data_IF_446241730540
#
_entry.id   IF_446241730540
#
_cell.length_a   1.000
_cell.length_b   1.000
_cell.length_c   1.000
_cell.angle_alpha   90.00
_cell.angle_beta   90.00
_cell.angle_gamma   90.00
#
_symmetry.space_group_name_H-M   'P 1'
#
loop_
_entity.id
_entity.type
_entity.pdbx_description
1 polymer ?
#
# COMPACT_ATOMS: atom_id res chain seq x y z
N UNK A 1 12.02 -5.93 -44.27
CA UNK A 1 11.67 -6.99 -43.81
C UNK A 1 11.69 -7.14 -42.16
N UNK A 2 10.57 -6.65 -41.23
CA UNK A 2 11.10 -6.39 -39.87
C UNK A 2 10.89 -7.99 -39.23
N UNK A 3 11.81 -8.52 -38.56
CA UNK A 3 12.40 -9.43 -38.05
C UNK A 3 11.19 -9.27 -36.24
N UNK A 4 10.38 -10.41 -36.24
CA UNK A 4 9.88 -10.39 -34.85
C UNK A 4 10.56 -10.99 -34.65
N UNK A 5 10.92 -10.24 -32.93
CA UNK A 5 12.12 -10.46 -31.86
C UNK A 5 11.59 -12.07 -30.95
N UNK A 6 12.23 -13.14 -31.55
CA UNK A 6 12.10 -14.30 -30.94
C UNK A 6 11.65 -14.04 -29.43
N UNK A 7 10.88 -14.87 -29.20
CA UNK A 7 10.13 -14.56 -27.46
C UNK A 7 11.89 -15.33 -26.43
N UNK A 8 12.13 -14.98 -25.69
CA UNK A 8 12.85 -15.34 -24.78
C UNK A 8 12.59 -15.21 -23.81
N UNK A 9 12.76 -16.53 -22.77
CA UNK A 9 12.23 -17.55 -21.71
C UNK A 9 13.41 -17.04 -20.85
N UNK A 10 13.02 -16.93 -19.43
CA UNK A 10 14.30 -15.82 -18.64
C UNK A 10 14.68 -17.87 -18.47
N UNK A 11 16.22 -18.19 -18.15
CA UNK A 11 16.51 -19.14 -17.31
C UNK A 11 17.26 -18.84 -15.89
N UNK A 12 17.12 -17.60 -15.27
CA UNK A 12 17.91 -16.77 -14.19
C UNK A 12 16.65 -17.68 -12.84
N UNK A 13 17.41 -18.48 -12.30
CA UNK A 13 16.30 -18.98 -10.76
C UNK A 13 15.98 -17.71 -10.09
N UNK A 14 16.60 -16.40 -9.89
CA UNK A 14 15.99 -15.37 -8.71
C UNK A 14 15.12 -14.80 -9.54
N UNK A 15 15.42 -14.70 -10.87
CA UNK A 15 14.29 -14.02 -12.00
C UNK A 15 12.70 -14.73 -12.08
N UNK A 16 12.58 -16.22 -12.02
CA UNK A 16 11.93 -16.66 -12.37
C UNK A 16 11.28 -16.91 -10.96
N UNK A 17 11.62 -16.85 -9.88
CA UNK A 17 11.20 -16.53 -8.44
C UNK A 17 10.51 -15.27 -8.15
N UNK A 18 11.08 -14.22 -8.46
CA UNK A 18 10.48 -12.72 -8.21
C UNK A 18 9.20 -12.68 -9.42
N UNK A 19 9.46 -13.36 -10.75
CA UNK A 19 8.08 -13.31 -11.56
C UNK A 19 7.27 -14.23 -11.29
N UNK A 20 7.01 -15.25 -10.27
CA UNK A 20 6.06 -16.21 -10.02
C UNK A 20 5.55 -15.31 -8.95
N UNK A 21 6.14 -14.82 -7.39
CA UNK A 21 6.04 -13.77 -6.87
C UNK A 21 5.21 -13.16 -6.99
N UNK A 22 5.61 -12.03 -8.38
CA UNK A 22 4.57 -10.97 -8.70
C UNK A 22 3.05 -11.76 -9.43
N UNK A 23 3.41 -12.92 -9.96
CA UNK A 23 2.20 -13.45 -10.59
C UNK A 23 1.42 -13.77 -9.30
N UNK A 24 1.87 -14.74 -8.39
CA UNK A 24 0.92 -15.10 -7.57
C UNK A 24 0.04 -13.97 -6.44
N UNK A 25 0.82 -12.94 -6.02
CA UNK A 25 0.23 -11.61 -5.83
C UNK A 25 -0.72 -10.84 -6.38
N UNK A 26 -0.29 -10.66 -8.18
CA UNK A 26 -1.45 -10.29 -9.06
C UNK A 26 -2.69 -10.93 -9.34
N UNK A 27 -2.64 -12.34 -8.62
CA UNK A 27 -3.82 -13.30 -9.17
C UNK A 27 -4.92 -13.11 -8.01
N UNK A 28 -3.93 -13.18 -6.87
CA UNK A 28 -4.85 -12.80 -5.50
C UNK A 28 -5.37 -11.47 -5.56
N UNK A 29 -5.33 -10.46 -6.08
CA UNK A 29 -5.87 -9.24 -6.53
C UNK A 29 -6.66 -9.00 -7.29
N UNK A 30 -6.96 -9.94 -8.06
CA UNK A 30 -7.72 -10.09 -9.31
C UNK A 30 -8.58 -11.15 -8.39
N UNK A 31 -8.52 -12.43 -7.97
CA UNK A 31 -8.79 -12.94 -7.79
C UNK A 31 -10.07 -12.79 -6.38
N UNK A 32 -9.68 -11.39 -6.11
CA UNK A 32 -10.70 -10.39 -4.82
C UNK A 32 -12.19 -10.31 -4.90
N UNK A 33 -13.23 -10.88 -4.45
CA UNK A 33 -14.26 -10.89 -4.97
C UNK A 33 -14.89 -9.35 -4.81
N UNK A 34 -15.41 -8.57 -5.52
CA UNK A 34 -15.45 -7.30 -6.21
C UNK A 34 -16.15 -6.35 -4.81
N UNK A 35 -16.72 -7.57 -4.42
CA UNK A 35 -17.53 -6.36 -2.80
C UNK A 35 -16.22 -6.31 -1.76
N UNK A 36 -15.30 -7.29 -1.83
CA UNK A 36 -14.45 -6.75 -0.65
C UNK A 36 -13.65 -5.96 -1.34
N UNK A 37 -12.64 -5.96 -2.64
CA UNK A 37 -12.44 -4.92 -3.47
C UNK A 37 -13.14 -3.11 -3.14
N UNK A 38 -14.42 -3.18 -3.37
CA UNK A 38 -14.88 -2.10 -3.19
C UNK A 38 -14.94 -1.44 -1.85
N UNK A 39 -14.90 -2.87 -0.84
CA UNK A 39 -14.56 -2.02 0.79
C UNK A 39 -13.46 -1.98 0.50
N UNK A 40 -12.40 -2.39 0.74
CA UNK A 40 -10.99 -1.80 0.54
C UNK A 40 -10.81 -0.62 -0.08
N UNK A 41 -11.46 -0.26 -1.07
CA UNK A 41 -11.04 1.05 -1.56
C UNK A 41 -11.81 1.85 -1.00
N UNK A 42 -13.58 2.10 -0.70
CA UNK A 42 -13.95 2.73 0.00
C UNK A 42 -13.14 2.82 1.25
N UNK A 43 -12.55 1.83 2.23
CA UNK A 43 -11.30 2.09 3.47
C UNK A 43 -10.37 3.13 2.82
N UNK A 44 -10.03 3.23 1.88
CA UNK A 44 -8.85 3.56 1.71
C UNK A 44 -8.84 5.27 1.04
N UNK A 45 -10.14 5.10 0.40
CA UNK A 45 -10.67 7.25 0.36
C UNK A 45 -10.94 7.24 1.50
N UNK A 46 -11.73 6.36 3.04
CA UNK A 46 -11.84 7.41 3.89
C UNK A 46 -10.62 8.26 4.67
N UNK A 47 -11.33 9.16 4.73
CA UNK A 47 -10.52 10.47 5.78
C UNK A 47 -10.78 10.74 6.59
N UNK A 48 -10.14 10.73 8.18
CA UNK A 48 -11.36 10.76 9.79
C UNK A 48 -11.33 12.89 9.54
N UNK A 49 -12.25 13.00 9.98
CA UNK A 49 -12.92 14.35 10.18
C UNK A 49 -11.32 14.82 10.99
N UNK A 50 -10.59 14.37 11.72
CA UNK A 50 -9.45 15.26 12.42
C UNK A 50 -8.66 15.20 11.43
N UNK A 51 -8.30 13.78 10.14
CA UNK A 51 -7.18 14.45 9.19
C UNK A 51 -7.99 15.02 8.21
N UNK A 52 -8.83 15.54 8.00
CA UNK A 52 -9.14 16.14 7.23
C UNK A 52 -8.97 17.66 7.74
N UNK A 53 -9.32 18.00 9.37
CA UNK A 53 -8.89 19.28 9.56
C UNK A 53 -7.48 19.44 9.58
N UNK A 54 -6.67 18.40 9.80
CA UNK A 54 -5.03 18.35 10.20
C UNK A 54 -4.76 18.90 8.88
N UNK A 55 -5.11 18.26 7.45
CA UNK A 55 -4.97 18.77 6.47
C UNK A 55 -5.05 20.33 5.63
N UNK A 56 -6.45 20.44 6.09
CA UNK A 56 -6.86 21.49 5.81
C UNK A 56 -5.93 22.86 6.86
N UNK A 57 -5.84 22.73 7.79
CA UNK A 57 -4.60 23.74 8.37
C UNK A 57 -3.50 23.18 8.18
N UNK A 58 -2.65 22.43 7.55
CA UNK A 58 -1.19 22.44 7.07
C UNK A 58 -1.24 22.80 5.79
N UNK A 59 -2.14 22.79 5.32
CA UNK A 59 -2.45 23.80 3.54
C UNK A 59 -2.87 25.02 3.84
N UNK A 60 -3.12 25.91 5.24
CA UNK A 60 -3.33 27.17 5.26
C UNK A 60 -2.31 27.56 5.70
N UNK A 61 -1.07 26.84 6.75
CA UNK A 61 -0.29 27.64 7.18
C UNK A 61 0.96 27.68 5.69
N UNK A 62 1.89 28.53 6.17
CA UNK A 62 3.03 29.39 5.34
C UNK A 62 3.92 28.54 4.86
N UNK A 63 4.46 27.24 5.13
CA UNK A 63 5.66 26.44 5.10
C UNK A 63 5.81 26.22 3.52
N UNK A 64 7.10 26.01 3.29
CA UNK A 64 7.19 25.17 2.18
C UNK A 64 6.70 23.69 1.93
N UNK A 65 6.38 23.44 0.90
CA UNK A 65 5.83 22.09 0.10
C UNK A 65 6.60 20.38 1.20
N UNK A 66 7.97 20.52 1.26
CA UNK A 66 8.91 19.95 2.02
C UNK A 66 8.59 19.42 3.49
N UNK A 67 8.24 21.01 4.30
CA UNK A 67 7.58 20.44 5.58
C UNK A 67 6.24 20.24 5.35
N UNK A 68 5.29 20.75 4.95
CA UNK A 68 3.63 20.12 4.71
C UNK A 68 3.75 18.73 4.82
N UNK A 69 4.86 18.12 3.31
CA UNK A 69 4.58 16.35 3.44
C UNK A 69 5.42 15.86 4.52
N UNK A 70 6.47 16.52 5.31
CA UNK A 70 6.89 15.70 6.45
C UNK A 70 5.95 15.69 7.02
N UNK A 71 4.57 16.76 7.81
CA UNK A 71 4.35 16.64 8.82
C UNK A 71 2.77 15.38 8.57
N UNK A 72 2.60 15.75 7.46
CA UNK A 72 1.39 14.54 6.96
C UNK A 72 2.12 13.07 7.18
N UNK A 73 3.33 12.88 6.97
CA UNK A 73 3.67 11.53 7.08
C UNK A 73 3.80 11.12 8.52
N UNK A 74 4.10 12.43 9.26
CA UNK A 74 4.22 12.10 10.80
C UNK A 74 3.02 12.01 11.68
N UNK A 75 1.90 12.24 10.79
CA UNK A 75 0.59 12.56 11.30
C UNK A 75 0.33 10.87 10.97
N UNK A 76 0.48 10.58 10.00
CA UNK A 76 0.28 9.50 9.48
C UNK A 76 0.45 8.08 9.91
N UNK A 77 2.13 8.50 10.13
CA UNK A 77 3.15 7.38 11.21
C UNK A 77 2.48 7.25 12.63
N UNK A 78 2.10 8.53 13.09
CA UNK A 78 1.38 8.35 14.78
C UNK A 78 0.27 7.33 14.59
N UNK A 79 -1.08 7.90 13.66
CA UNK A 79 -2.44 7.51 14.01
C UNK A 79 -2.55 5.66 13.00
N UNK A 80 -1.55 5.57 12.57
CA UNK A 80 -1.47 4.15 11.88
C UNK A 80 -1.23 3.50 13.16
N UNK A 81 0.28 3.83 13.81
CA UNK A 81 0.39 2.86 15.07
C UNK A 81 -0.46 2.67 16.14
N UNK A 82 -1.25 4.26 16.67
CA UNK A 82 -2.54 3.84 17.08
C UNK A 82 -3.30 2.94 16.55
N UNK A 83 -4.21 2.91 15.35
CA UNK A 83 -4.60 1.60 14.43
C UNK A 83 -4.80 0.94 15.05
N UNK A 84 -3.24 0.28 14.60
CA UNK A 84 -2.81 -0.90 14.96
C UNK A 84 -2.87 -1.21 16.11
N UNK A 85 -2.41 -0.86 17.08
CA UNK A 85 -2.88 -1.26 18.65
C UNK A 85 -4.41 -0.96 19.10
N UNK A 86 -5.81 -0.41 18.46
CA UNK A 86 -6.74 -0.21 18.58
C UNK A 86 -7.44 -1.67 17.64
N UNK A 87 -7.08 -2.57 17.13
CA UNK A 87 -7.35 -3.54 16.51
C UNK A 87 -8.07 -4.68 17.11
N UNK A 88 -8.84 -5.36 16.73
CA UNK A 88 -8.74 -6.74 17.84
C UNK A 88 -8.17 -8.17 17.48
N UNK A 89 -7.54 -8.81 18.29
CA UNK A 89 -6.45 -9.60 18.04
C UNK A 89 -6.63 -10.41 16.89
N UNK A 90 -5.93 -9.75 15.94
CA UNK A 90 -6.10 -11.07 14.20
C UNK A 90 -5.53 -12.43 15.56
N UNK A 91 -6.24 -13.42 14.41
CA UNK A 91 -5.53 -14.74 14.62
C UNK A 91 -4.45 -14.87 14.05
N UNK A 92 -3.76 -15.49 14.34
CA UNK A 92 -2.25 -15.46 13.83
C UNK A 92 -2.52 -15.71 12.59
N UNK A 93 -1.59 -14.70 12.05
CA UNK A 93 -1.41 -15.12 10.79
C UNK A 93 0.66 -14.73 10.95
N UNK A 94 1.49 -15.66 11.07
CA UNK A 94 3.02 -15.47 10.76
C UNK A 94 3.20 -14.80 9.85
N UNK A 95 3.04 -13.57 9.71
CA UNK A 95 3.99 -12.51 8.59
C UNK A 95 5.80 -12.86 8.86
N UNK A 96 6.69 -13.83 8.15
CA UNK A 96 8.15 -14.04 8.30
C UNK A 96 8.79 -12.58 8.21
N UNK A 97 7.82 -11.50 7.81
CA UNK A 97 8.58 -9.95 7.45
C UNK A 97 8.13 -8.84 8.60
N UNK A 98 9.72 -9.00 9.82
CA UNK A 98 9.85 -7.82 10.64
C UNK A 98 10.29 -7.22 10.29
N UNK A 99 9.80 -6.38 9.28
CA UNK A 99 10.48 -4.74 8.66
C UNK A 99 9.75 -4.19 7.49
N UNK A 100 8.37 -4.07 8.38
CA UNK A 100 7.67 -2.81 7.31
C UNK A 100 6.57 -2.62 8.01
#
# INVERSE_FOLDING_TARGET
MTTMNKPAFTTNPDRIERLQVNYDEGLLRESMPTADREKRDLQCLHVSHEKLMFLFQNAMEGYSRSVKNQKVKEYNDTYLAAAAAAAPPKAESKSRFSFL
#
